data_IF_879599015174
#
_entry.id   IF_879599015174
#
_cell.length_a   1.000
_cell.length_b   1.000
_cell.length_c   1.000
_cell.angle_alpha   90.00
_cell.angle_beta   90.00
_cell.angle_gamma   90.00
#
_symmetry.space_group_name_H-M   'P 1'
#
loop_
_entity.id
_entity.type
_entity.pdbx_description
1 polymer ?
#
# COMPACT_ATOMS: atom_id res chain seq x y z
N UNK A 1 5.60 -10.07 -6.55
CA UNK A 1 6.11 -11.50 -6.35
C UNK A 1 4.39 -11.50 -6.21
N UNK A 2 3.27 -11.18 -5.73
CA UNK A 2 2.18 -11.46 -5.65
C UNK A 2 1.34 -10.95 -7.16
N UNK A 3 1.65 -10.29 -7.72
CA UNK A 3 1.25 -9.55 -8.85
C UNK A 3 1.63 -10.12 -10.29
N UNK A 4 2.88 -11.29 -9.72
CA UNK A 4 3.38 -12.14 -11.21
C UNK A 4 4.35 -11.22 -12.18
N UNK A 5 4.77 -11.85 -12.87
CA UNK A 5 4.92 -11.19 -13.97
C UNK A 5 3.65 -10.86 -15.13
N UNK A 6 3.49 -9.76 -14.95
CA UNK A 6 1.86 -9.31 -15.56
C UNK A 6 2.29 -9.68 -17.06
N UNK A 7 1.32 -9.41 -17.63
CA UNK A 7 1.11 -9.50 -19.58
C UNK A 7 2.54 -7.81 -19.93
N UNK A 8 2.86 -8.79 -20.64
CA UNK A 8 4.18 -7.30 -20.57
C UNK A 8 3.43 -6.52 -21.04
N UNK A 9 3.96 -4.95 -20.73
CA UNK A 9 3.41 -3.91 -21.21
C UNK A 9 3.35 -3.53 -22.86
N UNK A 10 2.65 -3.21 -23.82
CA UNK A 10 2.37 -3.64 -25.22
C UNK A 10 3.94 -2.25 -25.50
N UNK A 11 4.62 -2.95 -26.11
CA UNK A 11 5.92 -2.65 -26.95
C UNK A 11 5.52 -1.27 -27.82
N UNK A 12 4.68 -1.22 -28.46
CA UNK A 12 4.52 -0.29 -29.11
C UNK A 12 4.85 -0.58 -30.68
N UNK A 13 5.23 0.27 -31.32
CA UNK A 13 5.90 0.32 -32.75
C UNK A 13 7.23 1.31 -32.92
N UNK A 14 8.42 0.31 -33.08
CA UNK A 14 9.70 0.35 -32.82
C UNK A 14 10.11 1.19 -34.19
N UNK A 15 10.52 2.20 -33.96
CA UNK A 15 11.20 3.12 -35.01
C UNK A 15 12.68 3.02 -35.04
N UNK A 16 13.06 4.06 -36.65
CA UNK A 16 14.49 3.47 -36.76
C UNK A 16 15.05 4.92 -36.13
N UNK A 17 16.36 4.53 -35.06
CA UNK A 17 17.29 4.94 -34.28
C UNK A 17 18.13 6.64 -34.92
N UNK A 18 17.39 6.82 -36.59
CA UNK A 18 17.55 8.57 -36.98
C UNK A 18 16.59 8.78 -37.31
N UNK A 19 15.35 8.37 -36.85
CA UNK A 19 13.78 8.94 -37.07
C UNK A 19 14.06 10.21 -36.72
N UNK A 20 13.33 11.43 -37.52
CA UNK A 20 13.43 12.91 -37.17
C UNK A 20 11.74 13.58 -37.31
N UNK A 21 10.78 12.58 -37.94
CA UNK A 21 9.62 13.02 -38.09
C UNK A 21 8.89 11.52 -38.53
N UNK A 22 7.55 11.48 -38.14
CA UNK A 22 6.65 10.45 -38.99
C UNK A 22 5.40 11.42 -39.82
N UNK A 23 5.33 10.51 -41.15
CA UNK A 23 4.35 10.69 -42.49
C UNK A 23 3.35 9.68 -42.27
N UNK A 24 2.21 10.32 -42.96
CA UNK A 24 1.14 9.62 -42.94
C UNK A 24 0.10 10.25 -43.32
N UNK A 25 -0.51 9.34 -44.74
CA UNK A 25 -1.61 9.69 -45.60
C UNK A 25 -2.92 9.96 -44.80
N UNK A 26 -3.61 10.58 -45.00
CA UNK A 26 -4.84 10.39 -43.96
C UNK A 26 -5.73 11.03 -45.14
N UNK A 27 -7.10 10.85 -44.78
CA UNK A 27 -8.26 11.44 -45.28
C UNK A 27 -9.26 11.06 -44.77
N UNK A 28 -10.07 12.42 -44.29
CA UNK A 28 -10.83 12.34 -43.47
C UNK A 28 -12.07 12.83 -43.53
N UNK A 29 -12.99 12.53 -42.97
CA UNK A 29 -14.53 12.32 -43.53
C UNK A 29 -15.52 12.67 -42.33
N UNK A 30 -16.27 13.26 -42.82
CA UNK A 30 -17.48 14.10 -41.22
C UNK A 30 -16.87 14.72 -40.16
N UNK A 31 -15.98 15.43 -40.61
CA UNK A 31 -15.39 16.32 -39.91
C UNK A 31 -15.57 17.90 -39.66
N UNK A 32 -16.68 17.98 -39.13
CA UNK A 32 -16.94 19.55 -39.07
C UNK A 32 -16.71 20.50 -37.99
N UNK A 33 -15.97 20.75 -38.52
CA UNK A 33 -14.94 21.88 -37.49
C UNK A 33 -13.19 21.56 -37.61
N UNK A 34 -13.02 20.31 -38.12
CA UNK A 34 -11.28 20.02 -38.35
C UNK A 34 -10.85 19.02 -36.77
N UNK A 35 -10.12 18.22 -36.72
CA UNK A 35 -9.72 17.76 -35.90
C UNK A 35 -7.69 17.78 -35.98
N UNK A 36 -7.57 17.57 -35.13
CA UNK A 36 -5.56 17.29 -34.43
C UNK A 36 -5.55 16.61 -34.59
N UNK A 37 -4.49 15.49 -35.55
CA UNK A 37 -3.76 14.05 -34.94
C UNK A 37 -2.47 14.31 -34.44
N UNK A 38 -2.20 13.50 -33.20
CA UNK A 38 -0.82 13.35 -32.88
C UNK A 38 -0.30 12.22 -32.87
N UNK A 39 1.10 11.93 -32.72
CA UNK A 39 1.36 10.92 -32.58
C UNK A 39 2.36 11.04 -30.95
N UNK A 40 1.73 9.68 -29.83
CA UNK A 40 2.38 9.48 -28.51
C UNK A 40 3.06 8.81 -29.08
N UNK A 41 4.53 9.11 -28.31
CA UNK A 41 5.44 8.45 -28.45
C UNK A 41 6.19 8.02 -27.05
N UNK A 42 7.30 7.06 -27.51
CA UNK A 42 7.46 6.77 -25.74
C UNK A 42 9.56 6.71 -25.95
N UNK A 43 10.24 7.37 -25.21
CA UNK A 43 11.24 7.13 -25.66
C UNK A 43 12.29 5.80 -24.61
N UNK A 44 13.77 5.41 -24.75
CA UNK A 44 14.31 4.42 -24.12
C UNK A 44 14.13 4.33 -22.72
N UNK A 45 13.99 5.45 -21.67
CA UNK A 45 13.70 5.59 -20.67
C UNK A 45 12.37 4.96 -20.04
N UNK A 46 11.42 5.41 -20.58
CA UNK A 46 10.00 5.09 -21.04
C UNK A 46 9.23 6.53 -20.44
N UNK A 47 10.01 7.23 -21.18
CA UNK A 47 9.58 9.08 -21.30
C UNK A 47 8.37 8.89 -22.12
N UNK A 48 7.01 9.50 -21.96
CA UNK A 48 6.20 9.64 -22.95
C UNK A 48 6.08 10.95 -23.31
N UNK A 49 6.34 11.23 -24.50
CA UNK A 49 5.80 12.53 -25.36
C UNK A 49 4.95 12.67 -26.29
N UNK A 50 4.08 13.48 -26.74
CA UNK A 50 3.63 13.95 -28.01
C UNK A 50 3.90 14.60 -28.68
N UNK A 51 4.01 14.29 -30.03
CA UNK A 51 4.48 15.24 -31.29
C UNK A 51 2.95 15.34 -32.52
N UNK A 52 2.76 16.97 -32.80
CA UNK A 52 1.95 16.69 -33.62
C UNK A 52 2.28 16.61 -35.13
N UNK A 53 0.73 16.19 -35.47
CA UNK A 53 1.29 16.05 -37.22
C UNK A 53 0.15 16.27 -37.99
N UNK A 54 -0.54 16.93 -37.56
CA UNK A 54 -1.11 18.00 -38.36
C UNK A 54 -3.21 18.17 -38.23
N UNK A 55 -2.84 19.26 -38.72
CA UNK A 55 -4.54 19.20 -38.20
C UNK A 55 -5.63 18.73 -39.40
N UNK A 56 -6.77 17.75 -39.87
CA UNK A 56 -7.35 16.87 -40.23
C UNK A 56 -8.65 17.77 -40.78
N UNK A 57 -8.42 18.31 -41.46
CA UNK A 57 -9.48 19.31 -42.28
C UNK A 57 -9.83 19.45 -43.67
N UNK A 58 -9.38 19.24 -44.22
CA UNK A 58 -9.42 19.10 -46.09
C UNK A 58 -10.53 18.18 -46.42
N UNK A 59 -10.78 18.03 -47.03
CA UNK A 59 -11.39 16.53 -48.29
C UNK A 59 -10.46 16.10 -48.88
N UNK A 60 -10.15 14.62 -49.13
CA UNK A 60 -9.18 14.14 -49.85
C UNK A 60 -8.09 13.64 -49.18
N UNK A 61 -7.14 13.05 -50.06
CA UNK A 61 -5.75 12.70 -49.12
C UNK A 61 -5.09 13.73 -48.82
N UNK A 62 -4.38 13.60 -47.97
CA UNK A 62 -3.12 14.23 -47.64
C UNK A 62 -2.35 13.50 -46.88
N UNK A 63 -0.86 13.86 -46.86
CA UNK A 63 0.48 13.46 -46.63
C UNK A 63 0.98 14.24 -44.92
N UNK A 64 0.49 14.36 -43.58
CA UNK A 64 0.82 15.08 -42.84
C UNK A 64 2.10 14.53 -42.34
N UNK A 65 2.36 15.11 -41.78
CA UNK A 65 3.99 14.94 -41.39
C UNK A 65 4.40 15.74 -40.30
N UNK A 66 4.93 14.95 -38.97
CA UNK A 66 5.06 15.63 -37.82
C UNK A 66 7.09 16.05 -38.22
N UNK A 67 7.48 16.85 -37.28
CA UNK A 67 8.91 17.19 -37.00
C UNK A 67 9.10 16.92 -35.28
N UNK A 68 10.31 15.50 -35.26
CA UNK A 68 10.86 15.68 -34.09
C UNK A 68 11.99 16.32 -33.37
N UNK A 69 12.35 16.94 -34.21
CA UNK A 69 13.63 17.27 -34.50
C UNK A 69 13.47 19.03 -33.31
N UNK A 70 12.40 19.76 -33.30
CA UNK A 70 12.24 20.50 -32.01
C UNK A 70 11.99 20.04 -30.52
N UNK A 71 11.58 18.84 -30.64
CA UNK A 71 11.21 18.34 -29.22
C UNK A 71 12.05 17.48 -28.64
N UNK A 72 13.30 16.62 -29.50
CA UNK A 72 14.28 16.28 -29.51
C UNK A 72 14.98 17.21 -28.98
N UNK A 73 15.67 18.30 -29.54
CA UNK A 73 16.42 19.53 -28.82
C UNK A 73 15.95 20.15 -27.38
N UNK A 74 14.47 20.08 -27.39
CA UNK A 74 13.86 21.09 -25.94
C UNK A 74 14.06 20.40 -25.14
N UNK A 75 13.65 19.18 -25.20
CA UNK A 75 13.06 18.18 -23.99
C UNK A 75 12.35 18.43 -23.56
N UNK A 76 11.64 17.40 -22.83
CA UNK A 76 10.24 17.84 -22.23
C UNK A 76 10.40 18.40 -20.83
N UNK A 77 9.38 19.12 -21.11
CA UNK A 77 9.37 19.45 -19.43
C UNK A 77 8.38 18.39 -18.90
N UNK A 78 8.78 17.78 -17.61
CA UNK A 78 8.30 17.41 -16.81
C UNK A 78 6.80 18.31 -15.87
N UNK A 79 5.79 17.62 -15.43
CA UNK A 79 5.03 18.40 -14.70
C UNK A 79 5.30 18.73 -13.79
N UNK A 80 6.37 18.54 -13.07
CA UNK A 80 7.32 19.41 -12.01
C UNK A 80 8.21 20.31 -12.96
N UNK A 81 8.06 21.51 -13.01
CA UNK A 81 8.82 22.53 -14.01
C UNK A 81 10.17 22.89 -13.79
N UNK A 82 10.72 21.87 -12.99
CA UNK A 82 12.31 22.21 -12.76
C UNK A 82 12.95 20.93 -14.06
N UNK A 83 12.75 19.91 -14.12
CA UNK A 83 13.73 18.88 -14.92
C UNK A 83 13.44 18.66 -16.23
N UNK A 84 13.81 18.87 -17.18
CA UNK A 84 13.95 18.91 -19.02
C UNK A 84 14.86 17.58 -18.78
N UNK A 85 13.71 16.19 -19.08
CA UNK A 85 14.45 14.69 -19.08
C UNK A 85 15.06 15.38 -20.75
N UNK A 86 16.19 15.08 -21.44
CA UNK A 86 16.52 14.77 -22.72
C UNK A 86 16.14 13.50 -22.91
N UNK A 87 15.49 12.84 -24.48
CA UNK A 87 14.85 12.23 -24.85
C UNK A 87 15.61 11.36 -25.70
N UNK A 88 15.70 9.88 -24.98
CA UNK A 88 16.67 8.89 -25.51
C UNK A 88 16.22 8.32 -26.73
N UNK A 89 16.94 8.09 -27.44
CA UNK A 89 16.64 6.65 -29.20
C UNK A 89 16.79 5.38 -28.30
N UNK A 90 16.57 4.25 -28.66
CA UNK A 90 15.26 4.58 -29.53
C UNK A 90 14.04 4.76 -28.87
N UNK A 91 13.20 5.37 -30.09
CA UNK A 91 11.63 5.80 -29.97
C UNK A 91 10.69 4.54 -30.59
N UNK A 92 9.53 4.43 -29.51
CA UNK A 92 8.77 3.94 -30.03
C UNK A 92 7.43 4.54 -30.35
N UNK A 93 6.38 4.30 -31.30
CA UNK A 93 5.45 4.88 -31.27
C UNK A 93 3.95 4.13 -30.26
N UNK A 94 3.34 4.48 -29.72
CA UNK A 94 2.71 4.09 -29.12
C UNK A 94 0.95 3.68 -29.10
N UNK A 95 1.03 5.25 -29.70
CA UNK A 95 -0.36 5.99 -30.09
C UNK A 95 -0.57 6.71 -31.12
N UNK A 96 -1.84 6.91 -32.34
CA UNK A 96 -2.24 8.12 -32.83
C UNK A 96 -3.09 8.59 -32.11
N UNK A 97 -3.62 9.63 -31.54
CA UNK A 97 -4.79 10.44 -30.75
C UNK A 97 -5.20 11.45 -31.66
N UNK A 98 -6.44 11.80 -31.28
CA UNK A 98 -7.50 12.92 -32.80
C UNK A 98 -7.91 13.36 -31.44
N UNK A 99 -7.93 14.41 -31.48
CA UNK A 99 -8.73 16.03 -30.70
C UNK A 99 -9.22 16.73 -31.40
N UNK A 100 -10.19 17.53 -31.32
CA UNK A 100 -10.60 18.58 -31.64
C UNK A 100 -9.66 19.66 -31.90
N UNK A 101 -10.26 20.86 -33.36
CA UNK A 101 -9.38 21.61 -33.22
C UNK A 101 -8.90 22.28 -32.11
N UNK A 102 -9.56 22.35 -31.25
CA UNK A 102 -9.58 23.25 -29.91
C UNK A 102 -8.41 22.28 -29.07
N UNK A 103 -8.12 21.20 -28.86
CA UNK A 103 -7.33 20.36 -28.46
C UNK A 103 -7.93 19.55 -27.32
N UNK A 104 -9.38 19.93 -27.27
CA UNK A 104 -9.98 19.32 -26.31
C UNK A 104 -10.15 17.81 -27.04
N UNK A 105 -10.31 16.81 -25.63
CA UNK A 105 -10.78 15.27 -26.26
C UNK A 105 -12.08 14.85 -25.44
N UNK A 106 -12.53 14.25 -26.63
CA UNK A 106 -14.07 14.24 -26.52
C UNK A 106 -14.90 15.06 -27.54
N UNK A 107 -16.06 14.95 -28.19
CA UNK A 107 -16.85 15.68 -29.00
C UNK A 107 -18.19 14.97 -29.25
N UNK A 108 -18.86 15.89 -29.57
CA UNK A 108 -19.94 14.93 -29.59
C UNK A 108 -20.14 14.77 -31.29
N UNK A 109 -19.56 14.94 -31.88
CA UNK A 109 -19.27 14.85 -33.48
C UNK A 109 -18.91 13.29 -34.04
N UNK A 110 -19.30 12.64 -35.06
CA UNK A 110 -19.33 11.44 -35.74
C UNK A 110 -18.17 11.94 -36.45
N UNK A 111 -17.11 10.91 -36.70
CA UNK A 111 -16.25 11.46 -37.32
C UNK A 111 -15.21 10.12 -37.97
N UNK A 112 -14.69 10.38 -39.13
CA UNK A 112 -13.92 9.31 -39.94
C UNK A 112 -12.55 9.71 -40.46
N UNK A 113 -11.54 8.67 -40.03
CA UNK A 113 -10.38 9.13 -40.81
C UNK A 113 -10.05 7.43 -41.89
N UNK A 114 -9.41 7.85 -42.75
CA UNK A 114 -9.18 7.11 -43.75
C UNK A 114 -7.14 6.93 -43.30
N UNK A 115 -6.41 5.65 -43.57
CA UNK A 115 -5.39 6.01 -43.01
C UNK A 115 -4.84 4.84 -44.22
N UNK A 116 -3.15 5.27 -44.42
CA UNK A 116 -2.64 4.92 -45.39
C UNK A 116 -0.92 5.32 -45.19
N UNK A 117 -0.05 4.59 -45.38
CA UNK A 117 1.22 4.81 -46.01
C UNK A 117 1.94 5.18 -44.43
N UNK A 118 2.42 5.05 -43.39
CA UNK A 118 2.94 5.25 -42.30
C UNK A 118 4.35 5.48 -42.43
N UNK A 119 4.92 6.24 -42.80
CA UNK A 119 6.42 6.44 -43.14
C UNK A 119 7.38 6.78 -41.69
N UNK A 120 8.35 6.29 -41.17
CA UNK A 120 9.36 6.96 -40.59
C UNK A 120 10.66 8.10 -41.27
N UNK A 121 10.22 9.17 -40.91
CA UNK A 121 11.15 10.16 -41.91
C UNK A 121 12.26 10.43 -41.11
N UNK A 122 13.38 9.49 -41.70
CA UNK A 122 14.67 9.36 -41.11
C UNK A 122 15.84 10.58 -42.16
N UNK A 123 17.23 11.00 -41.54
CA UNK A 123 18.16 11.44 -42.45
C UNK A 123 18.41 10.82 -43.56
N UNK A 124 18.49 9.82 -43.84
CA UNK A 124 18.67 8.69 -44.85
C UNK A 124 17.50 8.92 -46.13
N UNK A 125 16.26 8.89 -45.38
CA UNK A 125 15.09 9.26 -46.43
C UNK A 125 13.70 8.55 -45.61
N UNK A 126 12.73 8.79 -46.14
CA UNK A 126 11.45 7.32 -45.50
C UNK A 126 11.76 5.98 -46.01
N UNK A 127 11.19 5.73 -44.48
CA UNK A 127 11.20 4.03 -44.11
C UNK A 127 9.34 4.04 -44.18
N UNK A 128 8.92 2.74 -44.63
CA UNK A 128 7.87 2.76 -44.35
C UNK A 128 7.38 1.59 -43.42
N UNK A 129 7.03 1.66 -42.37
CA UNK A 129 6.46 1.34 -41.06
C UNK A 129 5.46 0.43 -41.46
N UNK A 130 4.16 0.79 -42.15
CA UNK A 130 3.06 -0.01 -42.12
C UNK A 130 2.43 0.63 -43.66
N UNK A 131 1.68 -0.52 -44.41
CA UNK A 131 1.15 0.19 -45.24
C UNK A 131 -0.57 0.41 -45.23
N UNK A 132 -0.98 0.23 -43.91
CA UNK A 132 -2.27 0.73 -43.77
C UNK A 132 -3.08 -0.10 -44.77
N UNK A 133 -2.81 -1.44 -45.56
CA UNK A 133 -3.73 -1.81 -46.29
C UNK A 133 -4.80 -2.62 -45.59
N UNK A 134 -4.24 -3.17 -44.52
CA UNK A 134 -4.87 -4.09 -43.65
C UNK A 134 -5.42 -3.54 -42.06
N UNK A 135 -6.10 -3.44 -41.80
CA UNK A 135 -6.00 -2.79 -40.04
C UNK A 135 -5.64 -3.72 -38.90
N UNK A 136 -4.74 -4.92 -39.53
CA UNK A 136 -3.79 -5.92 -38.78
C UNK A 136 -3.06 -5.82 -38.04
N UNK A 137 -3.01 -6.38 -36.71
CA UNK A 137 -1.74 -5.64 -35.87
C UNK A 137 -1.76 -3.98 -35.38
N UNK A 138 -2.95 -3.46 -35.63
CA UNK A 138 -3.66 -2.41 -35.15
C UNK A 138 -4.91 -2.19 -33.98
N UNK A 139 -5.26 -1.59 -33.24
CA UNK A 139 -6.29 -1.57 -32.21
C UNK A 139 -7.01 -0.40 -31.99
N UNK A 140 -8.31 -0.61 -31.70
CA UNK A 140 -8.49 0.80 -31.29
C UNK A 140 -8.00 1.18 -29.35
N UNK A 141 -7.83 2.75 -29.46
CA UNK A 141 -8.12 3.35 -27.84
C UNK A 141 -8.82 3.10 -27.11
N UNK A 142 -9.29 2.05 -27.17
CA UNK A 142 -11.26 2.04 -26.39
C UNK A 142 -11.26 2.88 -25.29
N UNK A 143 -12.81 3.17 -24.91
CA UNK A 143 -12.94 4.04 -24.35
C UNK A 143 -13.80 2.88 -23.63
N UNK A 144 -13.27 2.28 -22.27
CA UNK A 144 -13.76 1.33 -21.40
C UNK A 144 -14.84 1.36 -20.75
N UNK A 145 -15.24 3.05 -20.09
CA UNK A 145 -16.32 2.98 -19.50
C UNK A 145 -17.69 3.30 -20.73
N UNK A 146 -17.28 3.28 -21.79
CA UNK A 146 -18.28 3.27 -23.05
C UNK A 146 -17.86 2.44 -24.38
N UNK A 147 -17.79 0.89 -23.81
CA UNK A 147 -17.58 0.29 -25.33
C UNK A 147 -17.95 0.71 -26.62
N UNK A 148 -17.56 0.00 -27.86
CA UNK A 148 -17.84 0.41 -28.95
C UNK A 148 -18.21 1.48 -29.77
N UNK A 149 -17.38 2.47 -29.22
CA UNK A 149 -17.78 4.01 -29.93
C UNK A 149 -16.78 4.10 -30.29
N UNK A 150 -15.58 3.31 -30.96
CA UNK A 150 -15.01 3.14 -31.77
C UNK A 150 -14.81 1.98 -32.65
N UNK A 151 -14.13 2.10 -33.75
CA UNK A 151 -14.29 0.96 -35.23
C UNK A 151 -12.54 1.44 -35.88
N UNK A 152 -12.44 0.06 -35.73
CA UNK A 152 -10.83 -0.09 -37.22
C UNK A 152 -11.31 -0.92 -37.77
N UNK A 153 -11.31 -0.62 -39.23
CA UNK A 153 -11.72 -2.03 -40.32
C UNK A 153 -11.16 -1.45 -41.42
N UNK A 154 -10.67 -2.56 -42.22
CA UNK A 154 -10.47 -2.71 -43.71
C UNK A 154 -11.50 -2.18 -44.78
N UNK A 155 -11.41 -0.51 -45.14
CA UNK A 155 -12.53 -0.34 -46.18
C UNK A 155 -11.72 0.35 -47.72
N UNK A 156 -12.71 -0.06 -49.03
CA UNK A 156 -12.15 0.97 -49.37
C UNK A 156 -12.34 2.39 -49.46
N UNK A 157 -11.54 2.96 -49.84
CA UNK A 157 -11.30 4.55 -49.71
C UNK A 157 -12.56 5.20 -50.02
N UNK A 158 -13.01 6.20 -49.54
CA UNK A 158 -14.00 6.53 -49.35
C UNK A 158 -14.24 7.64 -50.90
N UNK A 159 -13.82 7.34 -52.07
CA UNK A 159 -13.92 8.00 -53.30
C UNK A 159 -12.82 8.65 -54.19
N UNK A 160 -11.35 7.78 -54.08
CA UNK A 160 -10.37 8.04 -54.74
C UNK A 160 -9.41 6.80 -55.49
N UNK A 161 -9.22 7.36 -56.90
CA UNK A 161 -8.27 6.39 -57.31
C UNK A 161 -6.63 5.68 -56.53
N UNK A 162 -6.54 6.78 -56.19
CA UNK A 162 -5.05 7.09 -55.69
C UNK A 162 -4.83 5.53 -54.65
N UNK A 163 -5.72 5.46 -53.52
CA UNK A 163 -5.38 4.45 -52.59
C UNK A 163 -6.92 3.42 -52.96
N UNK A 164 -7.22 2.64 -53.44
CA UNK A 164 -8.07 1.90 -53.70
C UNK A 164 -8.70 0.83 -52.35
N UNK A 165 -7.58 0.83 -51.30
CA UNK A 165 -7.67 -0.44 -49.96
C UNK A 165 -7.07 0.84 -48.60
N UNK A 166 -7.86 0.69 -47.71
CA UNK A 166 -7.11 1.63 -46.72
C UNK A 166 -7.35 1.17 -45.40
N UNK A 167 -7.07 1.85 -44.16
CA UNK A 167 -7.25 1.25 -43.17
C UNK A 167 -8.51 2.43 -42.77
N UNK A 168 -9.75 2.12 -41.77
CA UNK A 168 -10.58 3.56 -41.74
C UNK A 168 -10.62 2.91 -40.03
N UNK A 169 -10.54 4.42 -39.39
CA UNK A 169 -11.16 4.46 -38.19
C UNK A 169 -11.94 5.57 -37.80
N UNK A 170 -12.95 4.98 -36.76
CA UNK A 170 -14.46 5.50 -36.89
C UNK A 170 -14.72 6.12 -35.83
N UNK A 171 -15.47 7.40 -35.08
CA UNK A 171 -15.82 7.36 -34.14
C UNK A 171 -17.29 7.55 -34.12
N UNK A 172 -18.12 7.56 -32.63
CA UNK A 172 -19.26 8.20 -32.64
C UNK A 172 -18.79 8.96 -31.39
N UNK A 173 -20.29 10.13 -31.06
CA UNK A 173 -20.10 11.01 -30.59
C UNK A 173 -20.49 10.30 -29.03
N UNK A 174 -19.78 11.16 -28.00
CA UNK A 174 -20.08 11.13 -26.15
C UNK A 174 -18.51 10.25 -25.93
N UNK A 175 -17.83 9.82 -26.48
CA UNK A 175 -16.62 9.49 -26.19
C UNK A 175 -16.02 10.52 -24.96
N UNK A 176 -15.28 9.76 -23.70
CA UNK A 176 -14.79 10.71 -22.68
C UNK A 176 -13.53 10.19 -22.62
N UNK A 177 -12.10 10.86 -22.63
CA UNK A 177 -11.13 10.62 -22.99
C UNK A 177 -10.44 10.48 -24.24
N UNK A 178 -8.94 9.87 -24.52
CA UNK A 178 -8.53 9.53 -25.83
C UNK A 178 -9.39 8.93 -26.79
N UNK A 179 -9.34 9.37 -27.82
CA UNK A 179 -9.78 8.27 -28.89
C UNK A 179 -8.07 8.36 -30.09
N UNK A 180 -8.27 7.27 -30.45
CA UNK A 180 -7.01 6.76 -31.53
C UNK A 180 -6.99 5.50 -31.95
N UNK A 181 -5.93 4.96 -32.65
CA UNK A 181 -5.16 3.89 -32.87
C UNK A 181 -4.04 3.30 -32.42
N UNK A 182 -3.77 2.11 -31.87
CA UNK A 182 -2.17 2.26 -31.18
C UNK A 182 -2.04 0.29 -32.23
N UNK A 183 -1.19 0.44 -32.42
CA UNK A 183 0.05 -0.83 -32.57
C UNK A 183 -0.08 -1.67 -31.39
N UNK A 184 -0.45 -2.90 -32.04
CA UNK A 184 -0.09 -4.32 -30.95
C UNK A 184 -1.69 -4.70 -30.76
N UNK A 185 -2.34 -5.82 -29.96
CA UNK A 185 -3.46 -6.77 -29.76
C UNK A 185 -4.29 -5.65 -28.46
N UNK A 186 -5.45 -6.17 -28.02
CA UNK A 186 -6.10 -5.35 -27.74
C UNK A 186 -5.44 -5.65 -26.32
N UNK A 187 -5.17 -4.59 -24.96
CA UNK A 187 -4.72 -4.51 -23.49
C UNK A 187 -5.45 -5.72 -22.81
N UNK A 188 -5.01 -6.72 -22.48
CA UNK A 188 -5.38 -7.21 -21.17
C UNK A 188 -5.73 -6.50 -19.82
N UNK A 189 -6.49 -6.39 -19.17
CA UNK A 189 -6.67 -6.17 -17.54
C UNK A 189 -5.34 -6.11 -16.87
N UNK A 190 -5.31 -5.02 -15.99
CA UNK A 190 -4.30 -5.07 -15.47
C UNK A 190 -4.45 -5.85 -14.36
N UNK A 191 -3.55 -6.22 -13.64
CA UNK A 191 -3.53 -7.37 -12.35
C UNK A 191 -3.58 -6.50 -10.87
N UNK A 192 -4.82 -6.92 -10.20
CA UNK A 192 -5.02 -5.54 -8.81
C UNK A 192 -4.72 -6.31 -7.85
N UNK A 193 -4.13 -5.73 -6.78
CA UNK A 193 -4.61 -6.09 -5.04
C UNK A 193 -5.69 -4.81 -5.02
N UNK A 194 -6.49 -5.42 -4.33
CA UNK A 194 -8.00 -4.21 -3.79
C UNK A 194 -7.84 -4.84 -2.08
N UNK A 195 -9.22 -3.66 -1.32
CA UNK A 195 -8.90 -4.21 -0.07
C UNK A 195 -10.78 -4.43 -0.05
N UNK A 196 -11.30 -5.50 0.87
CA UNK A 196 -12.83 -5.79 1.07
C UNK A 196 -13.27 -4.36 0.81
N UNK A 197 -13.26 -3.31 1.22
CA UNK A 197 -14.32 -2.01 0.87
C UNK A 197 -14.35 -2.06 -0.42
N UNK A 198 -13.11 -2.00 -1.61
CA UNK A 198 -13.58 -1.44 -3.25
C UNK A 198 -14.19 -2.94 -3.30
N UNK A 199 -13.95 -3.73 -3.03
CA UNK A 199 -14.85 -5.07 -3.07
C UNK A 199 -16.07 -4.97 -3.31
N UNK A 200 -16.84 -4.64 -1.99
CA UNK A 200 -18.06 -3.67 -1.55
C UNK A 200 -18.60 -2.93 -2.40
N UNK A 201 -18.20 -1.77 -2.69
CA UNK A 201 -18.17 -0.66 -3.13
C UNK A 201 -18.74 -0.99 -5.23
N UNK A 202 -17.25 -1.98 -5.59
CA UNK A 202 -17.72 -2.11 -6.97
C UNK A 202 -18.45 -3.47 -7.46
N UNK A 203 -19.24 -3.86 -6.08
CA UNK A 203 -19.90 -5.01 -6.37
C UNK A 203 -19.20 -6.28 -7.43
N UNK A 204 -18.25 -6.32 -6.75
CA UNK A 204 -17.04 -7.12 -7.47
C UNK A 204 -16.03 -8.14 -6.60
N UNK A 205 -15.83 -9.53 -7.07
CA UNK A 205 -15.52 -10.64 -6.69
C UNK A 205 -14.02 -10.67 -7.16
N UNK A 206 -12.98 -11.49 -6.26
CA UNK A 206 -11.82 -11.96 -6.84
C UNK A 206 -12.00 -12.85 -7.73
N UNK A 207 -11.26 -12.41 -9.21
CA UNK A 207 -11.12 -13.03 -10.62
C UNK A 207 -11.66 -11.65 -11.56
N UNK A 208 -12.80 -11.35 -10.79
CA UNK A 208 -13.58 -10.41 -12.04
C UNK A 208 -12.67 -9.32 -12.63
N UNK A 209 -13.02 -8.90 -13.52
CA UNK A 209 -12.65 -7.44 -14.51
C UNK A 209 -13.80 -6.65 -14.25
N UNK A 210 -13.09 -5.11 -13.70
CA UNK A 210 -13.50 -3.81 -13.18
C UNK A 210 -12.80 -2.75 -14.12
N UNK A 211 -14.04 -2.06 -14.25
CA UNK A 211 -13.36 -0.90 -14.92
C UNK A 211 -13.38 0.28 -13.98
N UNK A 212 -12.21 1.03 -13.74
CA UNK A 212 -11.53 1.70 -12.84
C UNK A 212 -11.51 3.45 -13.50
N UNK A 213 -12.77 4.01 -12.88
CA UNK A 213 -13.02 5.35 -13.93
C UNK A 213 -11.58 6.24 -13.37
N UNK A 214 -10.70 7.14 -13.83
CA UNK A 214 -10.13 8.12 -13.32
C UNK A 214 -10.27 9.66 -13.65
N UNK A 215 -9.93 10.93 -13.58
CA UNK A 215 -10.73 11.99 -13.68
C UNK A 215 -10.43 12.14 -15.31
N UNK A 216 -10.37 11.45 -16.21
CA UNK A 216 -10.32 11.84 -17.74
C UNK A 216 -10.55 10.60 -18.67
N UNK A 217 -10.17 9.47 -17.90
CA UNK A 217 -9.77 7.95 -18.86
C UNK A 217 -10.55 7.08 -17.64
N UNK A 218 -11.12 5.96 -18.41
CA UNK A 218 -10.83 4.64 -17.69
C UNK A 218 -9.72 3.38 -18.08
N UNK A 219 -9.28 2.76 -16.65
CA UNK A 219 -8.69 1.49 -17.50
C UNK A 219 -9.54 0.55 -16.85
N UNK A 220 -8.97 -1.10 -17.27
CA UNK A 220 -9.55 -2.22 -16.93
C UNK A 220 -8.69 -2.91 -16.30
N UNK A 221 -8.84 -3.10 -14.71
CA UNK A 221 -8.16 -4.29 -13.85
C UNK A 221 -8.68 -5.40 -13.76
N UNK A 222 -8.13 -6.47 -13.23
CA UNK A 222 -8.63 -7.72 -13.25
C UNK A 222 -7.97 -7.78 -11.58
N UNK A 223 -9.45 -8.14 -10.87
CA UNK A 223 -8.88 -8.52 -9.40
C UNK A 223 -8.35 -9.62 -8.97
N UNK A 224 -6.89 -10.00 -8.70
CA UNK A 224 -6.65 -11.02 -8.61
C UNK A 224 -6.00 -11.66 -6.89
N UNK A 225 -6.40 -10.62 -6.11
CA UNK A 225 -6.08 -10.74 -4.78
C UNK A 225 -6.81 -9.88 -3.40
N UNK A 226 -7.10 -9.70 -2.40
CA UNK A 226 -7.09 -8.79 -1.39
C UNK A 226 -6.18 -8.78 -0.55
N UNK A 227 -5.55 -7.24 0.11
CA UNK A 227 -5.18 -7.30 0.93
C UNK A 227 -6.11 -5.82 1.62
N UNK A 228 -6.12 -6.13 3.50
CA UNK A 228 -6.57 -5.56 3.80
C UNK A 228 -6.21 -4.21 4.28
N UNK A 229 -4.53 -4.33 4.48
CA UNK A 229 -3.38 -3.40 4.48
C UNK A 229 -2.31 -3.28 3.79
N UNK A 230 -1.86 -2.09 3.65
CA UNK A 230 -0.91 -1.90 2.44
C UNK A 230 0.29 -0.42 3.29
N UNK A 231 1.38 -0.46 3.19
CA UNK A 231 2.21 0.09 3.44
C UNK A 231 1.87 1.68 3.09
N UNK A 232 1.43 2.58 3.57
CA UNK A 232 0.65 3.93 3.62
C UNK A 232 -0.47 4.16 3.43
N UNK A 233 -1.19 3.23 3.04
CA UNK A 233 -2.49 3.36 2.86
C UNK A 233 -3.63 2.77 4.03
N UNK A 234 -3.99 4.02 4.44
CA UNK A 234 -5.11 4.04 5.50
C UNK A 234 -6.24 2.80 5.10
N UNK A 235 -7.07 1.92 5.65
CA UNK A 235 -7.90 1.36 4.95
C UNK A 235 -9.01 2.03 5.72
N UNK A 236 -8.86 2.62 6.37
CA UNK A 236 -10.32 3.47 6.99
C UNK A 236 -11.43 3.85 6.36
N UNK A 237 -12.09 2.73 6.22
CA UNK A 237 -13.23 2.71 5.32
C UNK A 237 -12.92 3.22 3.73
N UNK A 238 -11.90 3.77 3.50
CA UNK A 238 -11.35 3.67 2.06
C UNK A 238 -11.12 2.88 1.16
N UNK A 239 -11.85 2.80 -0.36
CA UNK A 239 -11.41 1.82 -0.87
C UNK A 239 -9.87 2.41 -1.75
N UNK A 240 -8.73 1.25 -1.86
CA UNK A 240 -7.94 1.33 -2.64
C UNK A 240 -7.38 0.17 -3.50
N UNK A 241 -7.00 0.56 -4.60
CA UNK A 241 -6.33 -0.48 -5.57
C UNK A 241 -4.82 -0.14 -5.53
N UNK A 242 -4.06 -1.54 -5.63
CA UNK A 242 -2.43 -1.75 -5.79
C UNK A 242 -1.92 -2.40 -6.87
N UNK A 243 -1.78 -1.35 -8.57
CA UNK A 243 -1.34 -2.20 -9.51
C UNK A 243 -0.13 -1.85 -9.56
N UNK A 244 0.82 -2.95 -10.57
CA UNK A 244 2.02 -2.42 -11.00
C UNK A 244 2.37 -1.56 -11.86
N UNK A 245 3.02 -0.75 -11.41
CA UNK A 245 3.81 0.53 -12.00
C UNK A 245 3.89 0.67 -13.43
N UNK A 246 4.62 -0.45 -13.72
CA UNK A 246 4.77 0.08 -15.28
C UNK A 246 3.94 -0.64 -16.20
N UNK A 247 2.75 -1.60 -15.85
CA UNK A 247 1.86 -2.24 -16.46
C UNK A 247 0.69 -1.10 -16.21
N UNK A 248 0.56 -0.08 -15.47
CA UNK A 248 -0.16 0.77 -15.04
C UNK A 248 0.09 2.18 -15.95
N UNK A 249 1.38 2.37 -16.05
CA UNK A 249 1.97 3.91 -16.81
C UNK A 249 1.71 3.65 -18.01
N UNK A 250 2.13 2.26 -18.67
CA UNK A 250 1.97 1.36 -20.01
C UNK A 250 0.57 2.15 -20.62
N UNK A 251 -0.35 1.38 -19.67
CA UNK A 251 -2.00 1.09 -19.90
C UNK A 251 -2.63 3.19 -19.60
N UNK A 252 -2.22 3.31 -18.57
CA UNK A 252 -2.30 4.92 -18.25
C UNK A 252 -2.07 6.13 -19.41
N UNK A 253 -0.84 5.96 -19.80
CA UNK A 253 -0.14 6.77 -21.13
C UNK A 253 -0.87 6.43 -22.15
N UNK A 254 -1.69 5.58 -22.99
CA UNK A 254 -2.22 4.96 -23.82
C UNK A 254 -3.84 6.03 -24.12
N UNK A 255 -4.29 5.67 -22.82
CA UNK A 255 -5.72 6.20 -22.58
C UNK A 255 -5.51 7.72 -21.99
N UNK A 256 -4.69 8.29 -21.27
CA UNK A 256 -4.89 9.46 -20.83
C UNK A 256 -4.61 10.22 -21.79
N UNK A 257 -5.25 12.04 -21.87
CA UNK A 257 -5.34 12.67 -22.80
C UNK A 257 -3.98 13.69 -22.86
N UNK A 258 -3.07 13.22 -21.93
CA UNK A 258 -1.77 14.14 -21.61
C UNK A 258 -1.13 12.90 -21.17
N UNK A 259 0.34 12.69 -21.62
CA UNK A 259 1.48 12.02 -20.73
C UNK A 259 1.28 12.24 -20.02
N UNK A 260 1.22 10.69 -18.62
CA UNK A 260 1.00 11.18 -17.43
C UNK A 260 2.04 11.45 -16.76
N UNK A 261 1.89 12.22 -15.69
CA UNK A 261 3.25 11.94 -14.46
C UNK A 261 3.85 10.79 -13.84
N UNK A 262 4.80 11.01 -13.88
CA UNK A 262 5.42 9.81 -13.29
C UNK A 262 5.40 9.77 -11.93
N UNK A 263 6.00 8.95 -11.28
CA UNK A 263 5.80 8.47 -9.77
C UNK A 263 6.12 9.77 -8.83
N UNK A 264 4.96 10.18 -8.15
CA UNK A 264 4.41 11.59 -6.94
C UNK A 264 5.43 11.36 -5.60
N UNK A 265 5.61 9.41 -5.07
CA UNK A 265 6.69 9.62 -4.11
C UNK A 265 7.49 8.36 -4.53
N UNK A 266 8.62 8.52 -3.73
CA UNK A 266 9.48 7.65 -3.51
C UNK A 266 10.26 7.39 -2.60
N UNK A 267 10.28 6.08 -2.09
CA UNK A 267 10.47 4.61 -1.28
C UNK A 267 12.10 3.99 -1.23
N UNK A 268 12.62 4.62 0.03
CA UNK A 268 14.08 4.23 -0.18
C UNK A 268 13.83 3.69 1.00
N UNK A 269 14.46 2.04 1.02
CA UNK A 269 15.14 1.33 1.64
C UNK A 269 16.44 1.95 1.91
N UNK A 270 17.20 2.22 2.84
CA UNK A 270 18.64 2.62 3.26
C UNK A 270 19.32 1.38 3.72
N UNK A 271 19.25 0.05 3.98
CA UNK A 271 19.38 -1.38 4.08
C UNK A 271 19.75 -1.88 2.69
N UNK A 272 19.03 -1.99 2.13
CA UNK A 272 19.03 -2.04 0.49
C UNK A 272 19.90 -1.28 -0.21
N UNK A 273 20.10 -0.25 -0.31
CA UNK A 273 20.55 0.45 -1.57
C UNK A 273 22.02 -0.20 -1.74
N UNK A 274 22.46 0.33 -2.89
CA UNK A 274 23.56 -0.13 -3.78
C UNK A 274 24.72 0.75 -3.64
N UNK A 275 26.06 0.24 -3.81
CA UNK A 275 27.01 0.41 -3.54
C UNK A 275 27.70 1.74 -4.30
N UNK A 276 26.70 2.25 -5.43
CA UNK A 276 27.27 3.52 -6.08
C UNK A 276 27.07 4.68 -5.17
N UNK A 277 26.25 4.56 -4.17
CA UNK A 277 26.95 6.20 -3.05
C UNK A 277 28.04 6.44 -2.87
N UNK A 278 28.45 7.64 -2.82
CA UNK A 278 29.58 8.11 -2.36
C UNK A 278 30.28 7.51 -0.82
N UNK A 279 31.39 7.01 -0.72
CA UNK A 279 31.60 5.67 0.52
C UNK A 279 32.05 6.55 1.81
N UNK A 280 31.29 8.08 1.92
CA UNK A 280 31.17 8.67 3.05
C UNK A 280 29.29 8.55 3.33
N UNK A 281 28.42 7.38 3.00
CA UNK A 281 27.40 7.43 2.98
C UNK A 281 27.05 6.21 4.15
N UNK A 282 26.32 6.59 5.35
CA UNK A 282 26.29 5.88 6.90
C UNK A 282 24.95 5.37 6.53
N UNK A 283 25.16 3.74 6.30
CA UNK A 283 24.20 2.97 6.03
C UNK A 283 23.99 2.64 7.24
N UNK A 284 23.75 3.05 8.59
CA UNK A 284 24.01 2.52 9.92
C UNK A 284 22.06 2.96 10.28
N UNK A 285 21.30 4.11 9.63
CA UNK A 285 19.93 4.23 10.14
C UNK A 285 20.29 5.69 10.43
N UNK A 286 21.18 6.39 10.51
CA UNK A 286 21.02 7.61 11.00
C UNK A 286 20.24 8.97 10.66
N UNK A 287 19.34 9.78 11.18
CA UNK A 287 18.48 10.79 11.04
C UNK A 287 19.21 11.22 9.79
N UNK A 288 20.62 11.48 10.12
CA UNK A 288 21.49 12.47 8.64
C UNK A 288 21.48 11.63 7.46
N UNK A 289 20.81 10.62 7.32
CA UNK A 289 20.86 10.39 6.17
C UNK A 289 19.71 10.44 5.19
N UNK A 290 18.46 10.70 5.80
CA UNK A 290 17.38 10.85 5.19
C UNK A 290 17.38 12.46 4.97
N UNK A 291 18.30 13.16 5.17
CA UNK A 291 18.63 14.48 5.30
C UNK A 291 19.48 14.70 3.47
N UNK A 292 20.82 13.57 3.74
CA UNK A 292 21.82 13.54 2.63
C UNK A 292 21.01 13.32 1.41
N UNK A 293 20.30 12.38 1.65
CA UNK A 293 19.28 11.74 0.14
C UNK A 293 18.53 12.83 -0.13
N UNK A 294 18.17 13.74 0.56
CA UNK A 294 16.94 14.69 0.19
C UNK A 294 17.63 15.80 -0.57
N UNK A 295 19.15 15.90 -0.38
CA UNK A 295 20.08 17.23 -0.64
C UNK A 295 20.34 16.42 -2.27
N UNK A 296 21.02 15.06 -2.08
CA UNK A 296 21.38 14.27 -3.51
C UNK A 296 20.12 14.41 -4.37
N UNK A 297 19.07 14.21 -3.85
CA UNK A 297 17.87 14.16 -5.14
C UNK A 297 17.58 16.06 -5.39
N UNK A 298 17.79 16.89 -4.95
CA UNK A 298 17.50 17.82 -4.76
C UNK A 298 19.26 18.27 -6.07
N UNK A 299 20.46 17.99 -5.70
CA UNK A 299 21.10 17.93 -6.56
C UNK A 299 20.69 17.55 -8.18
N UNK A 300 20.42 16.40 -8.15
CA UNK A 300 19.34 15.42 -9.32
C UNK A 300 18.60 16.58 -10.22
N UNK A 301 18.32 17.70 -9.45
CA UNK A 301 16.59 18.71 -9.76
C UNK A 301 15.33 18.01 -9.38
N UNK A 302 15.10 16.96 -8.47
CA UNK A 302 14.28 16.61 -7.69
C UNK A 302 13.28 17.43 -6.82
N UNK A 303 12.78 17.87 -7.53
CA UNK A 303 11.57 19.06 -5.96
C UNK A 303 11.20 17.86 -4.91
N UNK A 304 11.84 17.61 -4.19
CA UNK A 304 11.17 16.99 -2.63
C UNK A 304 10.38 18.02 -2.12
N UNK A 305 9.31 17.84 -1.21
CA UNK A 305 8.22 18.42 -0.97
C UNK A 305 8.68 18.29 0.86
N UNK A 306 8.14 16.63 0.56
CA UNK A 306 7.88 16.38 2.27
C UNK A 306 9.19 14.68 2.12
N UNK A 307 9.98 14.69 3.47
CA UNK A 307 10.37 13.84 3.66
C UNK A 307 10.06 13.09 5.05
N UNK A 308 9.40 11.50 4.78
CA UNK A 308 8.80 10.48 5.93
C UNK A 308 10.23 9.92 6.48
N UNK A 309 11.05 10.70 7.18
CA UNK A 309 11.75 9.50 7.84
C UNK A 309 11.20 8.71 9.05
N UNK A 310 11.33 6.97 8.59
CA UNK A 310 10.47 6.29 9.23
C UNK A 310 11.19 6.12 10.75
N UNK A 311 12.45 6.32 10.88
CA UNK A 311 13.44 6.20 12.06
C UNK A 311 13.19 7.69 13.26
N UNK A 312 13.01 8.41 12.60
CA UNK A 312 12.92 10.16 13.12
C UNK A 312 11.69 10.15 13.95
N UNK A 313 10.75 9.13 12.90
CA UNK A 313 9.01 9.40 13.40
C UNK A 313 8.61 8.51 14.72
N UNK A 314 9.67 7.48 14.62
CA UNK A 314 9.91 6.25 15.51
C UNK A 314 10.52 6.51 17.11
N UNK A 315 11.61 7.56 16.54
CA UNK A 315 12.56 8.29 17.96
C UNK A 315 11.32 9.32 18.32
N UNK A 316 10.61 10.23 17.62
CA UNK A 316 10.03 11.58 18.30
C UNK A 316 8.93 10.98 19.17
N UNK A 317 8.17 9.48 18.54
CA UNK A 317 7.30 8.69 19.71
C UNK A 317 7.60 8.17 20.70
N UNK A 318 9.07 7.33 20.37
CA UNK A 318 9.49 6.91 22.03
C UNK A 318 10.34 7.56 22.45
N UNK A 319 10.70 9.31 22.25
CA UNK A 319 11.38 10.12 23.12
C UNK A 319 10.54 11.06 23.61
N UNK A 320 8.86 10.43 23.30
CA UNK A 320 8.16 11.48 24.66
C UNK A 320 8.16 11.28 25.88
N UNK A 321 9.09 11.60 26.84
CA UNK A 321 9.25 10.99 28.32
C UNK A 321 8.30 10.70 28.91
N UNK A 322 7.43 11.67 28.97
CA UNK A 322 5.94 11.63 29.47
C UNK A 322 4.49 10.68 28.94
N UNK A 323 4.89 9.83 27.96
CA UNK A 323 4.28 8.69 27.57
C UNK A 323 5.00 7.38 28.04
N UNK A 324 6.03 7.34 27.80
CA UNK A 324 6.84 5.99 28.22
C UNK A 324 7.45 6.02 29.43
N UNK A 325 7.86 7.03 30.33
CA UNK A 325 7.85 6.71 31.53
C UNK A 325 6.78 6.95 32.54
N UNK A 326 5.56 7.87 32.05
CA UNK A 326 4.70 7.63 32.90
C UNK A 326 3.55 6.86 32.96
N UNK A 327 3.03 5.50 31.92
CA UNK A 327 2.38 4.50 31.92
C UNK A 327 3.22 3.70 32.75
N UNK A 328 4.50 3.59 32.48
CA UNK A 328 5.21 2.37 32.97
C UNK A 328 5.75 2.59 34.63
N UNK A 329 5.51 3.76 35.10
CA UNK A 329 5.84 3.91 36.31
C UNK A 329 4.40 4.02 37.00
N UNK A 330 3.24 4.06 36.65
CA UNK A 330 1.62 3.84 36.92
C UNK A 330 1.01 2.48 36.62
N UNK A 331 2.16 1.81 36.23
CA UNK A 331 1.59 0.23 35.82
C UNK A 331 2.33 -0.30 37.06
N UNK A 332 3.96 -0.03 37.33
CA UNK A 332 4.28 -0.80 38.45
C UNK A 332 4.01 -0.21 39.66
N UNK A 333 3.38 1.13 39.52
CA UNK A 333 2.86 1.44 41.31
C UNK A 333 1.60 0.63 41.47
N UNK A 334 0.70 0.32 40.22
CA UNK A 334 -0.82 -0.42 40.47
C UNK A 334 -0.45 -1.70 40.85
N UNK A 335 0.61 -2.09 40.41
CA UNK A 335 1.09 -3.58 40.43
C UNK A 335 1.47 -3.84 41.75
N UNK A 336 2.35 -2.85 42.23
CA UNK A 336 3.05 -2.87 44.00
C UNK A 336 1.73 -2.75 45.09
N UNK A 337 0.80 -2.06 44.17
CA UNK A 337 -0.41 -1.86 45.24
C UNK A 337 -1.03 -2.86 45.37
N UNK A 338 -1.44 -3.50 43.84
CA UNK A 338 -2.19 -4.94 44.15
C UNK A 338 -1.52 -6.19 44.61
N UNK A 339 -0.45 -5.89 44.64
CA UNK A 339 0.52 -7.34 45.15
C UNK A 339 0.66 -7.01 47.11
N UNK A 340 0.70 -5.77 47.83
CA UNK A 340 0.43 -5.78 48.52
C UNK A 340 -1.01 -6.03 49.01
N UNK A 341 -2.45 -5.79 48.78
CA UNK A 341 -3.06 -5.99 48.86
C UNK A 341 -3.75 -7.58 49.03
N UNK A 342 -3.19 -8.13 47.83
CA UNK A 342 -2.83 -9.82 47.79
C UNK A 342 -2.22 -10.16 49.00
N UNK A 343 -1.13 -9.84 49.19
CA UNK A 343 -0.60 -10.27 50.33
C UNK A 343 -1.17 -10.21 51.78
N UNK A 344 -2.04 -8.70 51.77
CA UNK A 344 -1.91 -8.28 53.19
C UNK A 344 -3.53 -9.10 53.30
N UNK A 345 -4.44 -9.36 51.93
CA UNK A 345 -5.88 -10.59 52.03
C UNK A 345 -5.34 -11.85 52.34
N UNK A 346 -4.24 -12.40 51.59
CA UNK A 346 -3.89 -13.63 52.04
C UNK A 346 -3.38 -13.95 53.48
N UNK A 347 -2.45 -13.04 53.71
CA UNK A 347 -2.39 -12.92 55.10
C UNK A 347 -3.64 -12.70 56.44
N UNK A 348 -4.43 -11.83 56.43
CA UNK A 348 -5.60 -12.14 57.05
C UNK A 348 -6.94 -13.35 56.96
N UNK A 349 -6.31 -14.29 55.52
CA UNK A 349 -7.73 -14.92 55.50
C UNK A 349 -6.88 -16.28 56.25
N UNK A 350 -5.86 -16.33 56.36
CA UNK A 350 -4.77 -17.70 56.61
C UNK A 350 -4.63 -17.95 58.07
N UNK A 351 -4.85 -16.07 58.50
CA UNK A 351 -4.81 -15.79 60.46
C UNK A 351 -6.33 -16.35 60.82
N UNK A 352 -7.17 -15.91 59.83
CA UNK A 352 -8.45 -16.43 60.15
C UNK A 352 -8.52 -17.91 60.80
N UNK A 353 -8.73 -18.32 59.11
CA UNK A 353 -9.21 -19.83 58.88
C UNK A 353 -7.89 -20.67 59.85
N UNK A 354 -6.86 -20.32 60.38
CA UNK A 354 -5.87 -21.02 61.57
C UNK A 354 -6.50 -20.42 62.81
N UNK A 355 -7.36 -19.71 63.16
CA UNK A 355 -8.28 -19.82 64.08
C UNK A 355 -9.50 -20.11 64.13
N UNK A 356 -10.05 -20.28 63.51
CA UNK A 356 -11.23 -21.16 63.45
C UNK A 356 -10.95 -22.89 63.15
N UNK A 357 -9.98 -23.07 62.50
CA UNK A 357 -9.65 -24.67 62.86
C UNK A 357 -9.13 -25.09 63.87
N UNK A 358 -8.74 -24.22 65.07
CA UNK A 358 -8.04 -24.74 66.27
C UNK A 358 -8.53 -25.95 67.21
N UNK A 359 -9.82 -25.63 66.83
CA UNK A 359 -10.51 -27.23 67.46
C UNK A 359 -10.68 -28.34 66.73
N UNK A 360 -10.36 -28.16 65.51
CA UNK A 360 -10.31 -29.07 64.35
C UNK A 360 -8.94 -29.57 64.42
N UNK A 361 -8.03 -28.95 64.49
CA UNK A 361 -6.48 -29.36 64.39
C UNK A 361 -6.41 -30.12 65.78
N UNK A 362 -6.75 -29.37 66.89
CA UNK A 362 -6.70 -30.22 68.43
C UNK A 362 -6.96 -31.50 68.49
N UNK A 363 -8.55 -31.84 67.77
CA UNK A 363 -8.79 -33.06 67.69
C UNK A 363 -7.99 -34.06 66.69
N UNK A 364 -7.83 -33.68 65.89
CA UNK A 364 -6.76 -34.97 64.68
C UNK A 364 -5.66 -34.80 65.80
N UNK A 365 -4.83 -33.84 66.57
CA UNK A 365 -3.51 -34.22 67.13
C UNK A 365 -4.37 -35.34 68.45
N UNK A 366 -4.98 -35.46 68.65
CA UNK A 366 -5.99 -36.68 69.81
C UNK A 366 -5.97 -37.54 68.74
N UNK A 367 -5.92 -37.72 67.57
CA UNK A 367 -6.31 -38.91 67.00
C UNK A 367 -5.00 -39.32 66.10
N UNK A 368 -3.72 -38.50 66.59
CA UNK A 368 -2.43 -38.92 66.68
C UNK A 368 -1.87 -38.27 65.23
N UNK A 369 -2.44 -37.15 64.71
CA UNK A 369 -1.59 -36.74 63.36
C UNK A 369 -0.65 -36.12 63.78
N UNK A 370 0.55 -35.68 63.00
CA UNK A 370 1.74 -34.80 63.22
C UNK A 370 1.55 -33.38 62.86
N UNK A 371 2.20 -32.66 63.67
CA UNK A 371 2.29 -31.69 63.31
C UNK A 371 2.59 -31.44 61.90
N UNK A 372 3.53 -32.01 61.14
CA UNK A 372 3.79 -32.06 59.72
C UNK A 372 2.61 -32.16 58.76
N UNK A 373 1.87 -33.06 59.12
CA UNK A 373 0.96 -33.38 58.30
C UNK A 373 -0.25 -32.09 58.39
N UNK A 374 -0.31 -31.80 59.69
CA UNK A 374 -1.42 -30.78 59.75
C UNK A 374 -0.89 -28.88 59.12
N UNK A 375 0.37 -28.85 58.63
CA UNK A 375 0.76 -27.81 58.06
C UNK A 375 1.02 -28.52 56.66
N UNK A 376 0.67 -29.26 56.30
CA UNK A 376 0.70 -29.92 55.11
C UNK A 376 -0.70 -29.77 54.27
N UNK A 377 -1.76 -29.43 55.29
CA UNK A 377 -3.11 -29.17 54.69
C UNK A 377 -3.68 -28.03 54.62
N UNK A 378 -2.74 -27.18 55.88
CA UNK A 378 -2.67 -25.58 55.00
C UNK A 378 -2.13 -25.11 54.42
N UNK A 379 -0.77 -26.01 53.89
CA UNK A 379 -0.42 -25.52 52.63
C UNK A 379 -0.97 -25.82 51.18
N UNK A 380 -1.43 -26.99 51.27
CA UNK A 380 -2.44 -27.41 49.99
C UNK A 380 -3.70 -26.85 49.74
N UNK A 381 -4.23 -26.15 50.85
CA UNK A 381 -5.52 -25.46 50.82
C UNK A 381 -4.85 -23.75 50.00
N UNK A 382 -3.72 -23.51 50.54
CA UNK A 382 -3.35 -22.17 50.11
C UNK A 382 -2.68 -22.29 48.41
N UNK A 383 -2.39 -23.35 48.24
CA UNK A 383 -1.82 -23.87 47.08
C UNK A 383 -2.84 -23.62 46.03
N UNK A 384 -4.17 -24.21 46.24
CA UNK A 384 -5.22 -24.63 45.52
C UNK A 384 -5.73 -23.06 45.09
N UNK A 385 -5.93 -22.40 46.37
CA UNK A 385 -6.16 -21.12 46.31
C UNK A 385 -5.38 -20.05 45.19
N UNK A 386 -4.32 -20.25 45.45
CA UNK A 386 -3.52 -19.64 44.65
C UNK A 386 -3.13 -19.71 43.17
N UNK A 387 -3.21 -20.99 42.73
CA UNK A 387 -3.19 -21.61 41.27
C UNK A 387 -5.15 -21.55 41.30
N UNK A 388 -5.68 -21.66 41.73
CA UNK A 388 -7.32 -20.66 40.85
C UNK A 388 -7.21 -19.73 40.29
N UNK A 389 -6.43 -18.73 41.71
CA UNK A 389 -6.35 -17.52 41.20
C UNK A 389 -5.71 -16.82 40.25
N UNK A 390 -4.60 -17.60 39.89
CA UNK A 390 -3.42 -17.45 38.85
C UNK A 390 -4.48 -17.82 37.79
N UNK A 391 -5.23 -18.68 37.45
CA UNK A 391 -5.47 -19.11 36.40
C UNK A 391 -6.56 -18.50 35.97
N UNK A 392 -7.57 -17.93 37.11
CA UNK A 392 -8.49 -17.24 36.43
C UNK A 392 -8.38 -15.66 36.49
N UNK A 393 -7.29 -14.96 37.11
CA UNK A 393 -6.91 -13.97 36.73
C UNK A 393 -6.37 -13.68 35.49
N UNK A 394 -5.55 -14.82 34.96
CA UNK A 394 -4.30 -15.09 33.90
C UNK A 394 -6.27 -14.85 32.45
N UNK A 395 -7.15 -15.89 32.71
CA UNK A 395 -7.94 -16.09 31.81
C UNK A 395 -9.25 -14.45 31.56
N UNK A 396 -9.29 -14.14 32.99
CA UNK A 396 -9.92 -12.92 32.65
C UNK A 396 -9.16 -11.35 32.22
N UNK A 397 -7.91 -11.66 32.79
CA UNK A 397 -7.05 -10.54 32.31
C UNK A 397 -6.65 -10.69 30.64
N UNK A 398 -6.78 -11.43 29.93
CA UNK A 398 -6.30 -12.11 28.45
C UNK A 398 -8.03 -11.38 27.86
N UNK A 399 -9.44 -12.06 28.41
CA UNK A 399 -10.16 -11.55 27.84
C UNK A 399 -10.62 -10.15 28.03
N UNK A 400 -10.25 -9.70 29.13
CA UNK A 400 -10.20 -8.20 29.04
C UNK A 400 -9.41 -7.57 28.14
N UNK A 401 -7.94 -7.52 28.01
CA UNK A 401 -7.50 -7.10 26.96
C UNK A 401 -7.91 -7.25 25.96
N UNK A 402 -8.04 -8.34 25.06
CA UNK A 402 -8.46 -8.85 24.04
C UNK A 402 -10.42 -7.75 23.65
N UNK A 403 -10.84 -7.30 24.52
CA UNK A 403 -11.96 -6.19 24.15
C UNK A 403 -11.87 -5.41 24.77
N UNK A 404 -10.44 -4.68 25.05
CA UNK A 404 -10.08 -3.07 25.56
C UNK A 404 -9.00 -2.93 24.25
N UNK A 405 -8.34 -3.71 23.69
CA UNK A 405 -7.60 -3.19 22.81
C UNK A 405 -8.22 -2.39 21.39
N UNK A 406 -9.00 -3.24 21.20
CA UNK A 406 -9.99 -2.77 20.12
C UNK A 406 -10.34 -1.07 20.49
N UNK A 407 -10.55 -0.32 21.53
CA UNK A 407 -10.87 0.53 22.00
C UNK A 407 -10.06 1.58 22.25
N UNK A 408 -8.66 1.03 22.34
CA UNK A 408 -7.65 1.81 22.30
C UNK A 408 -6.66 2.27 21.01
N UNK A 409 -7.37 1.03 20.03
CA UNK A 409 -7.15 1.55 18.31
C UNK A 409 -7.50 2.66 17.69
N UNK A 410 -8.42 3.75 18.44
CA UNK A 410 -8.57 4.84 17.98
C UNK A 410 -7.90 5.97 18.37
N UNK A 411 -7.68 6.27 17.22
CA UNK A 411 -6.45 7.81 17.51
C UNK A 411 -7.33 8.54 18.15
N UNK A 412 -6.60 10.11 18.07
CA UNK A 412 -7.16 11.04 18.75
C UNK A 412 -8.10 11.93 17.56
N UNK A 413 -8.14 11.15 16.30
CA UNK A 413 -9.17 12.21 15.49
C UNK A 413 -10.22 11.15 15.28
N UNK A 414 -10.69 9.85 15.66
CA UNK A 414 -11.49 8.50 15.64
C UNK A 414 -11.07 7.61 14.81
N UNK A 415 -10.04 8.04 13.78
CA UNK A 415 -9.40 7.25 12.86
C UNK A 415 -9.02 5.76 13.68
N UNK A 416 -9.10 4.82 12.94
CA UNK A 416 -8.69 3.39 13.29
C UNK A 416 -7.10 3.23 13.31
N UNK A 417 -5.96 3.29 14.35
CA UNK A 417 -4.32 2.78 14.19
C UNK A 417 -4.19 1.63 13.25
N UNK A 418 -3.73 2.22 11.98
CA UNK A 418 -3.33 1.09 11.22
C UNK A 418 -1.94 0.56 10.85
N UNK A 419 -1.52 -0.72 11.10
CA UNK A 419 -1.85 -1.95 11.30
C UNK A 419 -2.61 -2.21 12.74
N UNK A 420 -3.88 -2.88 13.31
CA UNK A 420 -4.66 -2.92 13.77
C UNK A 420 -3.67 -3.61 14.97
N UNK A 421 -3.46 -3.32 16.43
CA UNK A 421 -3.14 -4.12 17.15
C UNK A 421 -2.80 -5.22 17.57
N UNK A 422 -1.81 -6.00 17.33
CA UNK A 422 -2.04 -7.37 18.01
C UNK A 422 -1.76 -7.83 19.23
N UNK A 423 -2.55 -8.28 19.62
CA UNK A 423 -2.56 -8.61 20.74
C UNK A 423 -1.29 -9.62 21.23
N UNK A 424 -0.10 -9.40 21.56
CA UNK A 424 0.98 -11.01 22.05
C UNK A 424 1.17 -10.92 23.55
N UNK A 425 0.82 -11.87 24.26
CA UNK A 425 1.47 -12.31 25.13
C UNK A 425 2.70 -12.25 25.42
N UNK A 426 3.20 -11.06 26.28
CA UNK A 426 4.53 -11.45 27.23
C UNK A 426 4.83 -12.46 27.94
N UNK A 427 5.16 -13.41 27.59
CA UNK A 427 5.50 -14.98 28.84
C UNK A 427 6.67 -14.39 29.67
N UNK A 428 7.63 -13.96 29.21
CA UNK A 428 8.43 -13.20 30.78
C UNK A 428 7.93 -12.96 31.49
N UNK A 429 7.47 -11.25 30.98
CA UNK A 429 6.83 -10.73 32.15
C UNK A 429 5.39 -11.23 32.56
N UNK A 430 4.70 -11.97 32.44
CA UNK A 430 3.70 -13.04 32.72
C UNK A 430 4.54 -14.04 34.43
N UNK A 431 5.83 -14.43 33.80
CA UNK A 431 6.55 -15.24 34.48
C UNK A 431 7.26 -14.77 35.64
N UNK A 432 7.75 -13.61 35.41
CA UNK A 432 8.43 -12.20 36.11
C UNK A 432 6.99 -11.92 37.12
N UNK A 433 5.82 -11.71 36.90
CA UNK A 433 4.67 -11.31 37.45
C UNK A 433 4.50 -12.12 38.37
N UNK A 434 4.34 -13.71 37.93
CA UNK A 434 3.98 -14.56 39.12
C UNK A 434 5.02 -15.22 39.97
N UNK A 435 6.04 -14.85 39.64
CA UNK A 435 7.36 -15.38 40.38
C UNK A 435 7.14 -14.02 41.72
N UNK A 436 7.26 -13.13 41.60
CA UNK A 436 7.16 -11.71 42.57
C UNK A 436 5.94 -12.47 43.24
N UNK A 437 4.14 -12.81 42.66
CA UNK A 437 3.38 -13.08 43.90
C UNK A 437 3.55 -14.38 44.17
N UNK A 438 4.51 -15.51 43.92
CA UNK A 438 4.69 -16.65 44.70
C UNK A 438 5.49 -15.88 45.54
N UNK A 439 6.13 -15.33 45.59
CA UNK A 439 7.37 -15.17 46.25
C UNK A 439 6.78 -13.97 47.85
N UNK A 440 5.74 -13.56 47.55
CA UNK A 440 4.68 -12.45 48.63
C UNK A 440 4.07 -13.19 49.37
N UNK A 441 3.58 -14.28 48.49
CA UNK A 441 2.56 -15.21 49.21
C UNK A 441 3.65 -16.80 50.30
N UNK A 442 4.82 -16.85 49.60
CA UNK A 442 6.15 -17.93 50.84
C UNK A 442 6.01 -16.67 51.72
N UNK A 443 6.64 -15.79 51.73
CA UNK A 443 7.03 -14.46 52.61
C UNK A 443 6.05 -14.54 53.58
N UNK A 444 4.84 -14.48 53.21
CA UNK A 444 3.64 -14.56 54.00
C UNK A 444 3.60 -15.15 54.91
N UNK A 445 3.47 -16.53 54.41
CA UNK A 445 3.46 -17.31 54.97
C UNK A 445 4.45 -18.06 55.90
N UNK A 446 5.60 -17.77 55.54
CA UNK A 446 6.94 -17.93 56.45
C UNK A 446 6.60 -17.36 57.59
N UNK A 447 6.20 -15.68 57.81
CA UNK A 447 6.25 -15.29 58.78
C UNK A 447 5.08 -15.46 59.91
N UNK A 448 3.78 -15.97 59.04
CA UNK A 448 2.18 -16.20 60.12
C UNK A 448 2.69 -17.82 60.93
N UNK A 449 3.84 -19.05 59.85
CA UNK A 449 4.29 -20.03 60.65
C UNK A 449 5.05 -19.68 61.96
N UNK A 450 5.95 -18.24 61.51
CA UNK A 450 7.19 -17.88 63.10
C UNK A 450 6.15 -17.05 63.76
N UNK A 451 5.03 -16.36 63.41
CA UNK A 451 4.06 -15.90 64.13
C UNK A 451 3.22 -16.97 65.61
N UNK A 452 3.19 -18.00 64.31
CA UNK A 452 2.10 -19.30 65.51
C UNK A 452 2.94 -19.40 66.17
N UNK A 453 3.90 -20.03 66.04
CA UNK A 453 5.25 -20.91 66.91
C UNK A 453 5.68 -19.69 68.10
N UNK A 454 5.49 -18.72 67.55
CA UNK A 454 5.45 -17.75 68.80
C UNK A 454 4.68 -17.59 70.12
N UNK A 455 3.35 -17.83 69.82
CA UNK A 455 2.01 -17.90 70.31
C UNK A 455 2.37 -19.14 71.48
N UNK A 456 2.40 -20.38 70.60
CA UNK A 456 2.22 -21.49 71.41
C UNK A 456 3.16 -21.39 72.07
N UNK A 457 4.63 -21.06 72.18
CA UNK A 457 5.58 -20.48 73.44
C UNK A 457 5.19 -20.27 74.89
N UNK A 458 4.22 -18.94 74.40
CA UNK A 458 3.67 -17.97 75.65
C UNK A 458 2.82 -18.75 76.11
N UNK A 459 1.99 -19.48 75.32
CA UNK A 459 0.90 -20.19 76.06
C UNK A 459 1.11 -21.12 77.20
N UNK A 460 2.57 -21.96 76.52
CA UNK A 460 2.96 -23.09 77.34
C UNK A 460 3.55 -22.40 78.20
N UNK A 461 4.31 -21.11 78.90
CA UNK A 461 5.08 -21.02 79.80
C UNK A 461 3.88 -20.45 80.45
N UNK A 462 2.46 -19.69 79.92
CA UNK A 462 1.46 -19.23 81.02
C UNK A 462 0.97 -20.48 81.55
N UNK A 463 1.11 -21.96 81.45
CA UNK A 463 0.25 -22.57 82.02
C UNK A 463 1.44 -23.22 83.09
N UNK A 464 2.61 -23.02 82.86
CA UNK A 464 3.64 -23.59 84.01
C UNK A 464 3.73 -23.14 84.90
N UNK A 465 3.37 -21.38 84.92
CA UNK A 465 3.25 -20.55 86.57
C UNK A 465 2.17 -20.96 86.90
N UNK A 466 1.01 -21.53 86.58
CA UNK A 466 -0.09 -21.72 87.14
C UNK A 466 -0.01 -23.27 88.16
N UNK A 467 1.15 -23.75 88.45
CA UNK A 467 0.86 -24.77 89.23
C UNK A 467 1.85 -24.60 90.60
#
# INVERSE_FOLDING_TARGET
ELLGDGPEAPKGLELPDDVIGLAVWVQPTGLDGGANLWARLRDANGVYFDSWMGTLGNQGWNKIQSDLSPVIAAGRRQASDTLRSTLVRPFTLQAFQITNRLGGFGSDSLGAIFLRELEAVTINGPVLLTDFEMSDGWTVVEDFSRPGLYALETSGSAGGEQFPISTRFSWASGGVGLRGLRPGPTEPPIAALVNTEFLELADAALGDDVILGLSTYAIRINVVGVVDYFPTLDPGDKPFVVLDLDSFEAVANQHSPVPAAGTNEIWVNLKSFSPDLPDDFDHTGAIGDADKITEFMRELGVNVRDVYDAEAMVASRVDQPLVNSGWGALLVLLFLAVALATGSGVMLFSFLDTKERQTEFALLRTLGSSGGQMRGIVWFNLFLIVICGVALGTWVGQLIGANLLPLMELAEEGERVTPPMALTTNWLSLLVSYSVLAGVTLVTVIWLAWLSAKIQVQQVLRMGDAG
#
